data_IF_263746690145
#
_entry.id   IF_263746690145
#
_cell.length_a   1.000
_cell.length_b   1.000
_cell.length_c   1.000
_cell.angle_alpha   90.00
_cell.angle_beta   90.00
_cell.angle_gamma   90.00
#
_symmetry.space_group_name_H-M   'P 1'
#
loop_
_entity.id
_entity.type
_entity.pdbx_description
1 polymer ?
#
# COMPACT_ATOMS: atom_id res chain seq x y z
N UNK A 1 34.44 13.42 14.50
CA UNK A 1 33.35 13.32 14.88
C UNK A 1 32.18 12.65 13.68
N UNK A 2 31.95 11.73 14.27
CA UNK A 2 31.01 10.28 13.26
C UNK A 2 30.39 11.23 12.22
N UNK A 3 30.50 10.96 10.96
CA UNK A 3 29.55 10.74 9.84
C UNK A 3 28.35 9.55 9.96
N UNK A 4 27.49 10.09 10.48
CA UNK A 4 25.63 9.50 10.61
C UNK A 4 25.24 9.24 8.89
N UNK A 5 25.43 7.64 8.27
CA UNK A 5 25.12 7.82 6.98
C UNK A 5 23.83 7.56 6.86
N UNK A 6 22.87 8.05 6.13
CA UNK A 6 21.97 8.41 5.88
C UNK A 6 21.38 6.45 5.65
N UNK A 7 22.04 5.41 5.19
CA UNK A 7 21.76 4.37 5.15
C UNK A 7 21.22 3.59 6.51
N UNK A 8 21.85 4.00 7.39
CA UNK A 8 21.64 3.65 8.89
C UNK A 8 20.41 3.78 9.63
N UNK A 9 19.51 4.96 9.14
CA UNK A 9 18.05 5.41 9.52
C UNK A 9 17.14 4.62 9.08
N UNK A 10 17.43 4.45 7.30
CA UNK A 10 16.23 3.81 6.56
C UNK A 10 15.97 2.12 7.01
N UNK A 11 17.17 1.48 7.36
CA UNK A 11 17.19 0.10 8.37
C UNK A 11 16.68 -0.10 9.53
N UNK A 12 16.57 0.91 10.77
CA UNK A 12 16.23 0.88 11.63
C UNK A 12 14.35 1.19 11.36
N UNK A 13 14.38 2.21 10.84
CA UNK A 13 12.64 2.61 9.87
C UNK A 13 11.86 1.09 9.55
N UNK A 14 12.67 0.80 8.49
CA UNK A 14 12.02 -0.47 7.78
C UNK A 14 11.87 -1.73 9.07
N UNK A 15 12.72 -1.94 9.69
CA UNK A 15 12.28 -3.12 10.67
C UNK A 15 11.15 -2.88 11.77
N UNK A 16 11.46 -1.54 12.51
CA UNK A 16 10.05 -0.89 13.32
C UNK A 16 8.96 -0.44 12.76
N UNK A 17 8.86 -0.32 11.36
CA UNK A 17 7.51 -0.28 11.16
C UNK A 17 6.79 -1.25 10.25
N UNK A 18 7.39 -2.38 9.92
CA UNK A 18 6.99 -3.54 9.47
C UNK A 18 6.37 -4.44 10.30
N UNK A 19 7.16 -4.31 11.72
CA UNK A 19 6.42 -5.00 13.00
C UNK A 19 5.07 -4.11 13.59
N UNK A 20 4.99 -3.11 13.32
CA UNK A 20 4.12 -2.24 14.17
C UNK A 20 2.87 -2.04 12.98
N UNK A 21 3.13 -2.84 11.65
CA UNK A 21 1.91 -2.53 10.92
C UNK A 21 1.07 -4.57 10.51
N UNK A 22 1.77 -4.86 11.43
CA UNK A 22 1.34 -6.43 11.72
C UNK A 22 0.23 -6.27 13.10
N UNK A 23 0.70 -5.45 13.77
CA UNK A 23 -0.17 -4.98 15.02
C UNK A 23 -1.25 -4.21 15.02
N UNK A 24 -1.01 -3.09 13.59
CA UNK A 24 -2.23 -2.18 13.32
C UNK A 24 -3.51 -2.77 12.56
N UNK A 25 -2.85 -3.58 11.15
CA UNK A 25 -3.71 -4.26 10.87
C UNK A 25 -4.66 -5.60 11.56
N UNK A 26 -4.16 -5.87 11.80
CA UNK A 26 -4.50 -6.63 13.47
C UNK A 26 -5.74 -6.59 14.03
N UNK A 27 -5.66 -5.08 14.68
CA UNK A 27 -6.09 -4.67 15.83
C UNK A 27 -8.05 -3.65 15.23
N UNK A 28 -7.78 -3.48 13.65
CA UNK A 28 -8.85 -2.50 13.31
C UNK A 28 -10.23 -3.55 12.30
N UNK A 29 -9.56 -4.73 12.34
CA UNK A 29 -10.83 -5.59 11.83
C UNK A 29 -11.85 -5.72 12.71
N UNK A 30 -12.35 -5.82 14.05
CA UNK A 30 -12.81 -5.10 15.23
C UNK A 30 -13.79 -3.87 15.55
N UNK A 31 -13.32 -3.25 14.25
CA UNK A 31 -14.24 -1.58 14.88
C UNK A 31 -14.84 -1.16 14.01
N UNK A 32 -15.23 -1.78 13.00
CA UNK A 32 -16.11 -1.34 11.96
C UNK A 32 -17.33 -2.02 11.14
N UNK A 33 -17.83 -2.38 12.23
CA UNK A 33 -19.21 -2.93 12.00
C UNK A 33 -20.02 -1.15 12.48
N UNK A 34 -21.06 -1.13 11.33
CA UNK A 34 -21.95 0.24 11.55
C UNK A 34 -21.18 1.43 11.16
N UNK A 35 -21.44 1.81 9.70
CA UNK A 35 -21.27 3.36 9.16
C UNK A 35 -22.40 2.86 7.90
N UNK A 36 -23.27 3.23 7.86
CA UNK A 36 -24.43 3.40 6.61
C UNK A 36 -24.31 4.08 5.74
N UNK A 37 -23.92 3.80 4.59
CA UNK A 37 -23.95 4.87 3.52
C UNK A 37 -25.14 5.87 3.35
N UNK A 38 -24.95 6.88 3.32
CA UNK A 38 -25.77 8.10 2.87
C UNK A 38 -25.02 8.97 1.09
N UNK A 39 -25.50 8.12 0.97
CA UNK A 39 -25.09 8.95 -1.10
C UNK A 39 -26.31 10.43 -1.13
N UNK A 40 -25.53 11.65 -1.31
CA UNK A 40 -25.75 12.77 -1.98
C UNK A 40 -26.29 12.64 -3.42
N UNK A 41 -27.01 12.89 -3.60
CA UNK A 41 -27.18 13.07 -5.02
C UNK A 41 -27.14 14.42 -5.16
N UNK A 42 -26.28 15.06 -6.19
CA UNK A 42 -26.26 16.09 -7.13
C UNK A 42 -26.80 16.48 -8.21
N UNK A 43 -27.76 17.48 -8.27
CA UNK A 43 -28.67 17.32 -9.27
C UNK A 43 -27.46 18.40 -10.33
N UNK A 44 -27.61 17.89 -11.73
CA UNK A 44 -26.47 19.10 -12.58
C UNK A 44 -28.02 20.25 -13.36
N UNK A 45 -28.39 21.52 -12.66
CA UNK A 45 -28.58 21.85 -13.66
C UNK A 45 -28.20 22.71 -14.49
N UNK A 46 -28.28 23.06 -15.95
CA UNK A 46 -27.53 23.68 -17.00
C UNK A 46 -28.22 25.30 -16.66
N UNK A 47 -26.86 25.92 -17.04
CA UNK A 47 -27.08 27.33 -17.32
C UNK A 47 -25.76 27.52 -18.42
N UNK A 48 -25.99 28.71 -19.47
CA UNK A 48 -25.31 29.04 -20.53
C UNK A 48 -24.50 30.49 -19.34
N UNK A 49 -23.38 30.79 -20.93
CA UNK A 49 -22.25 31.59 -21.31
C UNK A 49 -22.84 32.76 -21.03
N UNK A 50 -21.38 33.55 -19.82
CA UNK A 50 -21.51 35.13 -20.57
C UNK A 50 -20.09 35.37 -21.05
N UNK A 51 -19.57 35.89 -22.03
CA UNK A 51 -18.85 36.07 -22.63
C UNK A 51 -18.42 38.21 -22.08
N UNK A 52 -17.43 38.07 -21.40
CA UNK A 52 -17.40 39.42 -21.03
C UNK A 52 -15.97 39.71 -21.52
N UNK A 53 -15.72 40.67 -22.30
CA UNK A 53 -14.56 41.47 -22.96
C UNK A 53 -14.28 42.82 -22.22
N UNK A 54 -13.07 42.64 -21.65
CA UNK A 54 -12.03 43.95 -21.09
C UNK A 54 -10.97 44.12 -21.63
N UNK A 55 -10.98 44.83 -22.33
CA UNK A 55 -10.37 46.34 -22.55
C UNK A 55 -8.76 46.41 -21.78
N UNK A 56 -7.59 46.52 -23.46
CA UNK A 56 -6.48 46.91 -22.74
C UNK A 56 -5.94 48.39 -22.41
N UNK A 57 -5.56 47.75 -21.12
CA UNK A 57 -4.67 49.24 -20.60
C UNK A 57 -3.49 49.59 -20.87
N UNK A 58 -2.56 50.62 -21.83
CA UNK A 58 -1.28 50.31 -22.15
C UNK A 58 -0.80 51.11 -20.50
N UNK A 59 0.20 49.85 -20.04
CA UNK A 59 1.18 50.23 -19.37
C UNK A 59 2.74 50.23 -20.09
N UNK A 60 3.40 51.15 -19.69
CA UNK A 60 4.95 50.98 -20.00
C UNK A 60 5.62 49.76 -19.61
N UNK A 61 6.21 49.37 -20.83
CA UNK A 61 7.13 48.65 -20.51
C UNK A 61 8.28 49.27 -19.81
N UNK A 62 9.10 48.95 -18.75
CA UNK A 62 9.79 49.02 -18.36
C UNK A 62 10.64 48.21 -18.82
N UNK A 63 12.10 48.36 -20.29
CA UNK A 63 13.07 46.91 -19.86
C UNK A 63 13.78 46.94 -18.88
N UNK A 64 13.55 45.60 -18.13
CA UNK A 64 14.55 45.81 -17.21
C UNK A 64 15.40 45.00 -17.67
N UNK A 65 16.78 44.44 -18.24
CA UNK A 65 17.71 44.03 -18.64
C UNK A 65 18.04 42.71 -18.05
N UNK A 66 17.41 41.58 -18.05
CA UNK A 66 17.59 40.40 -17.61
C UNK A 66 18.89 40.24 -17.91
N UNK A 67 20.02 40.47 -16.58
CA UNK A 67 21.24 40.05 -16.38
C UNK A 67 21.02 38.91 -15.33
N UNK A 68 21.35 37.56 -15.68
CA UNK A 68 20.88 36.58 -13.84
C UNK A 68 22.03 37.44 -12.91
N UNK A 69 21.42 37.58 -11.92
CA UNK A 69 22.34 37.77 -10.56
C UNK A 69 23.23 36.85 -10.32
N UNK A 70 24.40 36.81 -10.10
CA UNK A 70 25.00 35.55 -10.52
C UNK A 70 25.08 34.93 -8.68
N UNK A 71 24.30 35.39 -7.85
CA UNK A 71 24.14 34.80 -6.10
C UNK A 71 22.68 34.28 -6.49
N UNK A 72 21.74 34.47 -7.31
CA UNK A 72 20.42 33.92 -7.24
C UNK A 72 20.53 32.36 -7.50
N UNK A 73 20.02 31.85 -6.43
CA UNK A 73 19.77 30.56 -6.36
C UNK A 73 18.61 29.65 -7.10
N UNK A 74 18.84 29.54 -8.81
CA UNK A 74 17.99 29.07 -9.50
C UNK A 74 17.07 27.94 -9.17
N UNK A 75 17.05 27.08 -8.32
CA UNK A 75 16.23 26.52 -8.22
C UNK A 75 15.53 26.41 -7.02
N UNK A 76 15.86 27.09 -6.11
CA UNK A 76 14.79 27.70 -5.26
C UNK A 76 14.10 28.69 -5.38
N UNK A 77 14.52 29.27 -6.52
CA UNK A 77 13.29 29.87 -7.12
C UNK A 77 12.36 29.05 -8.14
N UNK A 78 12.66 28.30 -8.72
CA UNK A 78 12.10 27.23 -9.44
C UNK A 78 11.08 26.70 -8.07
N UNK A 79 11.55 26.28 -6.71
CA UNK A 79 10.92 25.67 -5.95
C UNK A 79 9.90 26.48 -5.87
N UNK A 80 10.20 28.18 -5.33
CA UNK A 80 9.47 28.91 -4.56
C UNK A 80 8.12 29.13 -6.12
N UNK A 81 8.00 29.13 -7.74
CA UNK A 81 7.09 29.25 -8.55
C UNK A 81 6.17 27.61 -8.03
N UNK A 82 6.83 26.84 -8.14
CA UNK A 82 5.94 25.06 -7.36
C UNK A 82 5.25 25.22 -6.18
N UNK A 83 5.88 25.69 -4.94
CA UNK A 83 5.43 25.53 -3.90
C UNK A 83 4.49 26.87 -3.67
N UNK A 84 4.16 27.75 -4.76
CA UNK A 84 3.10 29.41 -4.51
C UNK A 84 2.14 28.60 -5.75
N UNK A 85 2.34 27.82 -7.14
CA UNK A 85 1.46 27.21 -7.75
C UNK A 85 0.76 25.93 -6.95
N UNK A 86 1.33 25.24 -6.24
CA UNK A 86 0.32 24.17 -4.93
C UNK A 86 -0.57 25.12 -4.11
N UNK A 87 0.14 25.89 -3.49
CA UNK A 87 -0.76 27.15 -2.41
C UNK A 87 -1.60 27.22 -2.87
N UNK A 88 -1.70 27.92 -4.00
CA UNK A 88 -2.89 28.58 -4.99
C UNK A 88 -4.39 27.19 -4.90
N UNK A 89 -3.98 26.26 -5.30
CA UNK A 89 -4.74 24.99 -5.62
C UNK A 89 -5.01 24.37 -4.21
N UNK A 90 -4.85 24.53 -3.17
CA UNK A 90 -5.06 24.24 -1.79
C UNK A 90 -6.38 25.15 -1.27
N UNK A 91 -7.62 24.21 -1.51
CA UNK A 91 -8.88 25.34 -1.01
C UNK A 91 -9.53 25.18 0.46
N UNK A 92 -8.80 24.15 1.28
CA UNK A 92 -9.19 24.28 2.46
C UNK A 92 -7.61 23.84 3.22
N UNK A 93 -7.45 24.49 4.36
CA UNK A 93 -6.53 24.26 4.83
C UNK A 93 -6.87 24.73 7.02
N UNK A 94 -7.28 23.83 7.12
CA UNK A 94 -8.20 23.71 8.65
C UNK A 94 -7.03 24.29 9.74
N UNK A 95 -5.96 24.14 9.91
CA UNK A 95 -5.01 24.38 10.53
C UNK A 95 -3.68 25.19 10.36
N UNK A 96 -4.12 26.29 9.19
CA UNK A 96 -3.18 26.84 8.48
C UNK A 96 -1.91 26.54 8.43
N UNK A 97 -1.73 25.23 7.95
CA UNK A 97 -0.39 24.42 8.34
C UNK A 97 0.78 25.28 7.16
N UNK A 98 -0.07 25.56 5.41
CA UNK A 98 0.64 26.54 4.83
C UNK A 98 0.64 28.25 5.04
N UNK A 99 0.45 28.33 6.01
CA UNK A 99 0.27 29.85 6.47
C UNK A 99 1.82 30.73 6.19
N UNK A 100 2.79 30.34 6.29
CA UNK A 100 4.34 31.00 6.31
C UNK A 100 4.13 30.57 4.57
N UNK A 101 4.53 30.27 3.85
CA UNK A 101 4.27 30.02 2.22
C UNK A 101 4.04 30.64 2.22
N UNK A 102 4.82 32.34 2.02
CA UNK A 102 4.58 33.22 1.54
C UNK A 102 6.03 33.87 1.29
N UNK A 103 6.59 34.76 -0.01
CA UNK A 103 7.73 35.05 -0.21
C UNK A 103 9.24 34.17 -0.42
N UNK A 104 10.12 34.66 -0.89
CA UNK A 104 11.50 33.61 -2.05
C UNK A 104 11.70 32.98 -1.00
N UNK A 105 11.84 33.03 0.62
CA UNK A 105 12.36 31.78 1.66
C UNK A 105 11.83 30.68 1.74
N UNK A 106 11.93 30.05 0.77
CA UNK A 106 11.33 28.53 0.92
C UNK A 106 11.54 27.79 1.74
N UNK A 107 12.72 27.89 2.59
CA UNK A 107 13.56 26.70 2.89
C UNK A 107 13.19 26.79 4.63
N UNK A 108 12.44 28.46 4.76
CA UNK A 108 11.69 28.80 5.84
C UNK A 108 9.69 28.56 6.51
N UNK A 109 9.65 27.97 5.26
CA UNK A 109 8.13 27.43 5.21
C UNK A 109 8.19 26.22 5.66
N UNK A 110 7.08 25.96 6.51
CA UNK A 110 6.31 25.30 7.30
C UNK A 110 6.15 23.48 6.32
N UNK A 111 7.03 22.85 6.74
CA UNK A 111 7.10 21.97 5.78
C UNK A 111 7.86 21.40 4.70
N UNK A 112 8.39 22.42 4.91
CA UNK A 112 9.85 22.19 3.63
C UNK A 112 10.99 22.29 4.27
N UNK A 113 12.15 20.68 4.02
CA UNK A 113 13.11 21.10 3.91
C UNK A 113 14.01 21.19 3.09
N UNK A 114 14.57 21.94 3.17
CA UNK A 114 16.02 22.21 2.21
C UNK A 114 17.59 21.49 2.99
N UNK A 115 18.32 21.45 2.06
CA UNK A 115 19.63 20.59 2.36
C UNK A 115 20.47 20.87 1.19
N UNK A 116 22.01 20.90 1.44
CA UNK A 116 23.34 21.01 0.69
C UNK A 116 22.62 20.15 -0.84
N UNK A 117 22.99 20.27 -1.63
CA UNK A 117 22.59 19.77 -3.44
C UNK A 117 23.11 18.53 -3.32
N UNK A 118 23.14 17.02 -3.86
CA UNK A 118 23.88 16.22 -4.00
C UNK A 118 25.58 16.62 -4.74
N UNK A 119 24.88 17.20 -6.20
CA UNK A 119 26.03 17.95 -6.92
C UNK A 119 26.54 18.79 -7.00
N UNK A 120 26.15 20.30 -5.66
CA UNK A 120 26.95 21.00 -5.34
C UNK A 120 26.86 21.23 -4.08
N UNK A 121 27.19 21.05 -3.15
CA UNK A 121 27.35 21.12 -1.21
C UNK A 121 27.70 22.77 -1.38
N UNK A 122 27.77 23.77 -1.99
CA UNK A 122 27.46 25.10 -1.79
C UNK A 122 25.91 25.75 -2.09
N UNK A 123 25.19 24.78 -3.12
CA UNK A 123 24.03 25.01 -3.70
C UNK A 123 22.56 24.62 -2.24
N UNK A 124 21.89 25.26 -2.36
CA UNK A 124 21.21 25.18 -1.32
C UNK A 124 19.66 24.43 -2.09
N UNK A 125 19.10 23.28 -1.69
CA UNK A 125 18.26 22.82 -2.82
C UNK A 125 16.65 22.59 -1.46
N UNK A 126 15.37 22.19 -1.96
CA UNK A 126 14.33 21.50 -1.27
C UNK A 126 14.75 20.18 -1.20
N UNK A 127 14.64 19.39 -0.54
CA UNK A 127 14.99 17.87 -0.71
C UNK A 127 13.89 17.34 0.36
N UNK A 128 12.75 17.74 0.73
CA UNK A 128 11.65 17.49 1.19
C UNK A 128 10.40 18.28 1.72
N UNK A 129 9.36 17.35 1.46
CA UNK A 129 7.78 18.08 1.74
C UNK A 129 7.36 17.16 2.87
N UNK A 130 7.12 17.57 3.97
CA UNK A 130 6.03 16.72 4.66
C UNK A 130 5.09 17.86 5.60
N UNK A 131 3.86 17.42 4.97
CA UNK A 131 2.76 18.11 5.24
C UNK A 131 1.72 16.83 5.87
N UNK A 132 2.43 15.79 6.33
CA UNK A 132 1.56 14.53 7.37
C UNK A 132 0.71 15.18 8.22
N UNK A 133 -0.58 14.91 8.56
CA UNK A 133 -1.57 15.04 9.36
C UNK A 133 -2.13 16.68 9.24
N UNK A 134 -2.15 16.93 8.33
CA UNK A 134 -2.22 18.49 8.29
C UNK A 134 -4.04 18.73 7.90
N UNK A 135 -4.85 17.82 7.28
CA UNK A 135 -6.35 17.44 6.79
C UNK A 135 -6.32 18.49 5.84
N UNK A 136 -5.42 18.99 4.73
CA UNK A 136 -5.44 19.85 4.11
C UNK A 136 -5.93 19.28 2.75
N UNK A 137 -6.64 19.96 1.69
CA UNK A 137 -7.97 19.41 0.68
C UNK A 137 -7.06 20.61 -0.47
N UNK A 138 -6.82 20.05 -1.14
CA UNK A 138 -6.26 20.33 -2.82
C UNK A 138 -5.77 19.21 -3.61
N UNK A 139 -4.77 19.63 -4.92
CA UNK A 139 -4.49 18.54 -5.57
C UNK A 139 -3.18 19.12 -5.47
N UNK A 140 -2.46 17.94 -6.19
CA UNK A 140 -1.41 18.43 -7.07
C UNK A 140 -0.72 18.97 -8.07
N UNK A 141 -0.44 20.05 -8.71
CA UNK A 141 -0.36 20.77 -9.37
C UNK A 141 0.78 20.05 -10.12
N UNK A 142 0.66 20.30 -11.89
CA UNK A 142 1.70 20.05 -12.96
C UNK A 142 3.56 20.85 -12.60
N UNK A 143 3.00 21.98 -11.56
CA UNK A 143 4.36 22.66 -11.09
C UNK A 143 5.43 22.41 -10.35
N UNK A 144 4.52 21.55 -9.07
CA UNK A 144 5.85 20.20 -8.20
C UNK A 144 6.30 19.33 -9.60
N UNK A 145 7.18 19.07 -10.20
CA UNK A 145 7.84 18.80 -11.52
C UNK A 145 8.97 19.67 -11.59
N UNK A 146 8.72 21.03 -11.16
CA UNK A 146 10.00 21.93 -10.99
C UNK A 146 10.89 21.54 -9.20
N UNK A 147 10.63 20.92 -8.83
CA UNK A 147 11.29 20.41 -7.57
C UNK A 147 12.02 19.02 -7.57
N UNK A 148 12.99 19.14 -9.25
CA UNK A 148 13.57 18.09 -9.60
C UNK A 148 14.71 17.47 -8.09
N UNK A 149 14.84 18.55 -7.46
CA UNK A 149 15.73 17.88 -5.89
C UNK A 149 15.12 17.26 -5.18
N UNK A 150 13.97 17.09 -4.80
CA UNK A 150 12.98 15.79 -3.95
C UNK A 150 13.83 14.99 -3.74
N UNK A 151 13.87 14.59 -2.27
CA UNK A 151 13.70 13.07 -2.19
C UNK A 151 12.49 12.63 -1.37
N UNK A 152 12.27 13.48 -1.03
CA UNK A 152 11.10 13.20 0.15
C UNK A 152 9.67 13.91 -0.06
N UNK A 153 8.94 13.10 -0.67
CA UNK A 153 7.37 13.70 -0.36
C UNK A 153 6.53 12.60 1.15
N UNK A 154 6.13 13.79 1.70
CA UNK A 154 5.05 12.46 2.56
C UNK A 154 3.66 13.63 3.01
N UNK A 155 2.81 13.04 2.46
CA UNK A 155 1.33 13.65 2.52
C UNK A 155 0.72 13.16 2.67
N UNK A 156 0.88 11.89 4.14
CA UNK A 156 -0.01 11.10 4.61
C UNK A 156 -1.27 11.84 5.69
N UNK A 157 -2.47 11.48 5.29
CA UNK A 157 -3.60 11.92 6.64
C UNK A 157 -3.62 13.40 6.07
N UNK A 158 -4.26 13.54 4.57
CA UNK A 158 -4.71 14.85 4.11
C UNK A 158 -5.98 14.42 3.32
N UNK A 159 -6.65 15.59 2.57
CA UNK A 159 -8.02 15.13 1.65
C UNK A 159 -6.88 15.66 0.39
N UNK A 160 -5.85 15.47 -0.12
CA UNK A 160 -5.74 16.15 -1.69
C UNK A 160 -6.53 14.63 -2.67
N UNK A 161 -6.67 15.26 -3.45
CA UNK A 161 -7.72 14.67 -4.55
C UNK A 161 -6.97 14.61 -6.21
N UNK A 162 -7.92 13.51 -6.52
CA UNK A 162 -7.76 14.22 -8.31
C UNK A 162 -5.95 12.96 -8.47
N UNK A 163 -5.69 12.97 -9.75
CA UNK A 163 -4.46 11.86 -10.52
C UNK A 163 -3.06 12.92 -9.85
N UNK A 164 -2.01 12.00 -10.45
CA UNK A 164 -0.93 12.45 -9.84
C UNK A 164 -0.59 12.80 -11.24
N UNK A 165 0.42 14.27 -11.13
CA UNK A 165 0.37 15.15 -12.08
C UNK A 165 1.41 14.49 -13.03
N UNK A 166 1.67 14.47 -14.53
CA UNK A 166 2.52 13.68 -15.21
C UNK A 166 3.82 14.37 -14.96
N UNK A 167 4.49 15.63 -14.55
CA UNK A 167 5.89 16.60 -14.43
C UNK A 167 6.10 15.48 -13.12
N UNK A 168 5.63 14.87 -12.67
CA UNK A 168 6.18 13.91 -11.11
C UNK A 168 7.44 12.86 -11.76
N UNK A 169 7.65 13.00 -13.01
CA UNK A 169 8.29 12.34 -13.89
C UNK A 169 9.81 12.62 -13.44
N UNK A 170 9.51 14.09 -13.59
CA UNK A 170 10.78 14.99 -13.77
C UNK A 170 11.78 14.53 -12.06
N UNK A 171 11.17 14.60 -11.42
CA UNK A 171 11.64 14.04 -9.68
C UNK A 171 12.68 12.86 -9.92
N UNK A 172 13.80 12.51 -10.36
CA UNK A 172 14.39 11.44 -10.37
C UNK A 172 15.23 11.02 -9.28
N UNK A 173 15.18 11.81 -8.50
CA UNK A 173 15.83 12.02 -6.92
C UNK A 173 14.88 11.75 -6.27
N UNK A 174 13.22 11.52 -6.38
CA UNK A 174 12.38 10.84 -5.70
C UNK A 174 13.11 9.63 -4.83
N UNK A 175 13.06 9.50 -3.36
CA UNK A 175 13.10 8.26 -2.56
C UNK A 175 12.23 7.47 -1.85
N UNK A 176 11.45 8.51 -1.36
CA UNK A 176 10.54 8.15 -0.80
C UNK A 176 8.92 9.18 -1.24
N UNK A 177 8.04 7.91 -1.43
CA UNK A 177 6.93 8.96 -1.94
C UNK A 177 5.47 8.38 -1.04
N UNK A 178 5.21 9.08 0.06
CA UNK A 178 3.92 8.69 0.89
C UNK A 178 2.39 9.31 0.64
N UNK A 179 1.49 9.01 0.02
CA UNK A 179 0.36 9.59 -0.24
C UNK A 179 -0.72 8.81 0.37
N UNK A 180 -0.38 8.32 1.26
CA UNK A 180 -1.38 7.40 2.18
C UNK A 180 -2.22 8.14 2.64
N UNK A 181 -3.60 7.54 2.99
CA UNK A 181 -4.88 8.47 3.67
C UNK A 181 -5.18 10.09 3.00
N UNK A 182 -5.32 9.90 1.73
CA UNK A 182 -6.08 10.81 0.90
C UNK A 182 -7.13 10.66 0.58
N UNK A 183 -6.97 11.01 -1.00
CA UNK A 183 -8.68 11.36 -2.05
C UNK A 183 -7.79 11.31 -3.50
N UNK A 184 -6.64 10.58 -3.58
CA UNK A 184 -6.59 10.20 -5.01
C UNK A 184 -7.15 9.19 -5.63
N UNK A 185 -7.19 9.78 -7.02
CA UNK A 185 -8.67 9.24 -7.66
C UNK A 185 -8.03 8.67 -9.21
N UNK A 186 -8.12 7.15 -9.51
CA UNK A 186 -8.04 7.04 -11.37
C UNK A 186 -7.09 5.69 -11.04
N UNK A 187 -6.33 5.46 -12.40
CA UNK A 187 -6.04 4.12 -12.55
C UNK A 187 -3.92 4.31 -11.48
N UNK A 188 -3.65 3.30 -11.25
CA UNK A 188 -2.43 2.98 -10.16
C UNK A 188 -1.60 4.30 -10.98
N UNK A 189 -0.88 4.80 -10.47
CA UNK A 189 -0.01 6.31 -10.65
C UNK A 189 1.00 5.68 -11.37
N UNK A 190 1.63 5.28 -13.22
CA UNK A 190 2.29 4.50 -13.59
C UNK A 190 3.46 5.59 -13.88
N UNK A 191 3.52 6.92 -13.43
CA UNK A 191 4.27 8.38 -13.04
C UNK A 191 5.56 7.77 -12.25
N UNK A 192 5.18 7.25 -11.29
CA UNK A 192 6.25 6.48 -10.38
C UNK A 192 7.41 5.63 -10.96
N UNK A 193 6.92 5.23 -12.11
CA UNK A 193 7.74 4.11 -12.71
C UNK A 193 9.14 5.10 -13.43
N UNK A 194 9.01 6.57 -13.48
CA UNK A 194 9.81 7.25 -14.17
C UNK A 194 10.81 7.45 -12.96
N UNK A 195 10.67 7.61 -11.80
CA UNK A 195 11.13 7.45 -11.13
C UNK A 195 12.28 6.66 -10.20
N UNK A 196 13.39 7.13 -11.18
CA UNK A 196 14.25 5.97 -11.27
C UNK A 196 15.18 5.54 -9.48
N UNK A 197 15.08 6.56 -8.85
CA UNK A 197 15.43 6.40 -7.07
C UNK A 197 14.24 6.02 -6.11
N UNK A 198 13.18 5.53 -6.42
CA UNK A 198 12.53 5.36 -5.81
C UNK A 198 12.14 4.43 -4.95
N UNK A 199 12.30 4.17 -3.45
CA UNK A 199 12.04 2.52 -3.13
C UNK A 199 11.03 2.73 -1.76
N UNK A 200 10.79 3.92 -1.47
CA UNK A 200 9.47 3.63 -0.48
C UNK A 200 8.04 4.20 -1.59
N UNK A 201 7.25 3.48 -1.40
CA UNK A 201 5.84 3.69 -2.37
C UNK A 201 4.66 3.82 -1.60
N UNK A 202 3.89 4.49 -1.32
CA UNK A 202 2.60 4.35 -0.12
C UNK A 202 1.38 4.88 -0.66
N UNK A 203 0.56 3.92 -1.26
CA UNK A 203 -0.66 4.18 -1.58
C UNK A 203 -1.79 3.86 -1.07
N UNK A 204 -2.02 3.50 0.06
CA UNK A 204 -2.61 2.97 1.21
C UNK A 204 -4.22 3.98 1.24
N UNK A 205 -5.10 3.39 1.35
CA UNK A 205 -6.41 4.60 2.23
C UNK A 205 -6.40 5.59 1.23
N UNK A 206 -6.78 5.20 0.10
CA UNK A 206 -6.56 6.11 -1.23
C UNK A 206 -8.20 5.60 -2.22
N UNK A 207 -8.25 6.31 -3.19
CA UNK A 207 -9.85 5.99 -4.48
C UNK A 207 -8.94 5.51 -6.05
N UNK A 208 -7.70 4.56 -6.00
CA UNK A 208 -6.77 4.17 -7.17
C UNK A 208 -7.89 3.13 -7.38
N UNK A 209 -7.89 2.92 -8.56
CA UNK A 209 -8.83 1.75 -9.04
C UNK A 209 -8.07 1.07 -10.81
N UNK A 210 -8.97 0.05 -10.90
CA UNK A 210 -8.63 -1.00 -12.38
C UNK A 210 -7.44 -1.57 -11.83
N UNK A 211 -6.60 -2.20 -12.68
CA UNK A 211 -6.12 -3.35 -12.95
C UNK A 211 -4.51 -2.73 -12.07
N UNK A 212 -3.69 -3.43 -10.73
CA UNK A 212 -2.25 -3.70 -11.14
C UNK A 212 -0.93 -3.41 -12.18
N UNK A 213 -0.62 -2.37 -12.66
CA UNK A 213 0.46 -2.42 -13.69
C UNK A 213 1.15 -3.97 -13.33
N UNK A 214 1.62 -4.95 -14.24
CA UNK A 214 2.80 -5.59 -14.24
C UNK A 214 4.25 -5.30 -14.05
N UNK A 215 4.21 -4.11 -14.24
CA UNK A 215 5.85 -3.57 -14.49
C UNK A 215 5.83 -3.14 -12.64
N UNK A 216 4.72 -3.33 -12.06
CA UNK A 216 4.32 -2.84 -10.44
C UNK A 216 5.85 -4.35 -9.65
N UNK A 217 5.71 -5.45 -10.01
CA UNK A 217 6.47 -6.58 -9.21
C UNK A 217 8.08 -6.50 -10.01
N UNK A 218 8.31 -5.74 -11.00
CA UNK A 218 9.22 -5.94 -12.02
C UNK A 218 10.32 -4.82 -11.49
N UNK A 219 9.83 -3.56 -10.51
CA UNK A 219 10.60 -2.76 -10.01
C UNK A 219 10.85 -2.71 -8.63
N UNK A 220 12.19 -2.69 -8.97
CA UNK A 220 13.55 -2.90 -7.16
C UNK A 220 12.54 -2.28 -5.98
N UNK A 221 11.38 -2.54 -6.00
CA UNK A 221 10.42 -1.75 -4.65
C UNK A 221 11.26 -3.34 -3.34
N UNK A 222 10.93 -2.61 -2.18
CA UNK A 222 11.07 -3.67 -1.00
C UNK A 222 9.92 -4.00 -0.48
N UNK A 223 9.17 -3.17 -0.70
CA UNK A 223 7.78 -2.74 0.20
C UNK A 223 6.56 -2.63 -0.60
N UNK A 224 5.36 -3.16 -0.74
CA UNK A 224 4.33 -3.06 -1.69
C UNK A 224 3.21 -2.44 -0.69
N UNK A 225 2.59 -1.08 -0.21
CA UNK A 225 1.71 -0.60 0.32
C UNK A 225 0.26 -0.06 -0.45
N UNK A 226 -0.69 -1.10 -1.19
CA UNK A 226 -1.33 -0.81 -2.23
C UNK A 226 -3.26 -0.96 -1.50
N UNK A 227 -3.38 -1.56 -0.06
CA UNK A 227 -4.41 -1.73 0.66
C UNK A 227 -5.28 -0.43 0.82
N UNK A 228 -6.72 -0.85 0.83
CA UNK A 228 -7.59 0.10 1.19
C UNK A 228 -7.97 0.90 -0.22
N UNK A 229 -8.01 0.29 -1.50
CA UNK A 229 -8.14 0.95 -2.49
C UNK A 229 -9.33 0.17 -3.58
N UNK A 230 -9.59 0.68 -4.72
CA UNK A 230 -10.43 -0.08 -5.37
C UNK A 230 -9.84 -0.81 -6.50
N UNK A 231 -9.08 -1.11 -6.48
CA UNK A 231 -7.80 -2.03 -7.66
C UNK A 231 -8.78 -3.19 -7.98
N UNK A 232 -8.64 -3.68 -9.27
CA UNK A 232 -9.68 -4.46 -9.54
C UNK A 232 -9.11 -5.99 -9.93
N UNK A 233 -7.64 -6.31 -10.44
CA UNK A 233 -7.58 -7.46 -10.79
C UNK A 233 -5.51 -7.20 -10.37
N UNK A 234 -4.79 -8.18 -10.28
CA UNK A 234 -3.59 -8.32 -10.18
C UNK A 234 -3.19 -9.76 -11.14
N UNK A 235 -1.50 -8.80 -12.10
CA UNK A 235 -1.57 -9.28 -13.03
C UNK A 235 0.20 -9.31 -13.15
N UNK A 236 0.37 -10.56 -12.12
CA UNK A 236 1.67 -11.05 -11.77
C UNK A 236 2.28 -11.72 -13.26
N UNK A 237 3.23 -11.20 -13.60
CA UNK A 237 3.78 -11.90 -14.78
C UNK A 237 4.67 -13.15 -14.88
N UNK A 238 4.55 -14.25 -15.51
CA UNK A 238 5.33 -15.34 -15.74
C UNK A 238 6.58 -14.80 -15.58
N UNK A 239 6.99 -13.90 -16.72
CA UNK A 239 8.29 -14.19 -17.28
C UNK A 239 9.48 -13.59 -16.25
N UNK A 240 9.27 -13.30 -15.55
CA UNK A 240 10.40 -12.44 -14.44
C UNK A 240 10.95 -13.80 -13.59
N UNK A 241 12.29 -13.32 -13.72
CA UNK A 241 12.42 -14.47 -13.12
C UNK A 241 13.42 -14.48 -11.59
N UNK A 242 12.63 -13.36 -11.42
CA UNK A 242 12.63 -13.07 -9.68
C UNK A 242 12.30 -11.61 -9.44
N UNK A 243 11.30 -11.36 -8.29
CA UNK A 243 10.91 -10.47 -7.54
C UNK A 243 11.48 -9.77 -6.33
N UNK A 244 11.71 -8.49 -6.02
CA UNK A 244 12.61 -7.85 -5.20
C UNK A 244 11.89 -7.72 -4.08
N UNK A 245 10.18 -7.99 -3.48
CA UNK A 245 9.91 -7.03 -2.10
C UNK A 245 9.41 -7.99 -1.31
N UNK A 246 9.88 -7.94 -0.26
CA UNK A 246 9.64 -8.56 1.26
C UNK A 246 8.68 -8.52 1.76
N UNK A 247 7.84 -7.49 1.51
CA UNK A 247 6.59 -7.08 1.61
C UNK A 247 5.22 -7.15 1.13
N UNK A 248 4.30 -7.47 0.67
CA UNK A 248 3.39 -7.12 -0.18
C UNK A 248 1.74 -6.71 0.44
N UNK A 249 1.47 -5.63 0.52
CA UNK A 249 0.02 -5.25 1.32
C UNK A 249 -1.10 -5.19 0.44
N UNK A 250 -2.17 -5.83 -0.16
CA UNK A 250 -2.93 -5.99 -1.09
C UNK A 250 -4.74 -5.48 -0.16
N UNK A 251 -4.71 -6.12 0.76
CA UNK A 251 -5.92 -6.10 1.56
C UNK A 251 -6.76 -4.96 1.17
N UNK A 252 -8.14 -5.31 1.32
CA UNK A 252 -9.27 -4.12 1.44
C UNK A 252 -9.45 -3.87 -0.72
N UNK A 253 -9.37 -4.46 -1.22
CA UNK A 253 -9.65 -4.55 -2.46
C UNK A 253 -10.42 -5.13 -3.42
N UNK A 254 -10.67 -5.29 -4.61
CA UNK A 254 -11.62 -5.77 -5.30
C UNK A 254 -10.92 -6.42 -6.21
N UNK A 255 -9.93 -7.03 -5.80
CA UNK A 255 -8.57 -7.55 -6.93
C UNK A 255 -10.01 -9.35 -7.95
N UNK A 256 -10.56 -10.04 -7.02
CA UNK A 256 -10.97 -11.12 -7.70
C UNK A 256 -10.55 -11.81 -8.40
N UNK A 257 -11.32 -12.54 -9.34
CA UNK A 257 -10.33 -14.19 -9.86
C UNK A 257 -9.13 -15.18 -8.51
N UNK A 258 -8.42 -15.66 -9.26
CA UNK A 258 -7.72 -16.48 -8.60
C UNK A 258 -6.31 -16.09 -7.98
N UNK A 259 -5.45 -16.45 -7.03
CA UNK A 259 -4.18 -16.19 -6.80
C UNK A 259 -3.26 -16.91 -7.92
N UNK A 260 -2.39 -16.41 -8.97
CA UNK A 260 -1.88 -17.04 -10.12
C UNK A 260 -0.68 -17.70 -9.79
N UNK A 261 -0.48 -18.68 -9.94
CA UNK A 261 0.94 -19.46 -10.20
C UNK A 261 2.23 -18.81 -10.00
N UNK A 262 2.09 -18.13 -10.84
CA UNK A 262 3.20 -16.28 -10.97
C UNK A 262 3.92 -15.83 -9.44
N UNK A 263 2.73 -16.01 -8.25
CA UNK A 263 3.12 -15.97 -7.05
C UNK A 263 5.00 -16.83 -6.36
N UNK A 264 4.90 -17.49 -7.27
CA UNK A 264 6.39 -18.30 -6.81
C UNK A 264 7.23 -17.44 -7.34
N UNK A 265 7.53 -16.83 -8.33
CA UNK A 265 8.42 -15.69 -8.32
C UNK A 265 8.98 -14.55 -7.44
N UNK A 266 8.51 -14.61 -6.33
CA UNK A 266 8.82 -13.83 -4.90
C UNK A 266 9.11 -15.02 -3.90
N UNK A 267 9.53 -16.21 -4.48
CA UNK A 267 9.85 -17.33 -3.12
C UNK A 267 11.51 -16.52 -3.10
N UNK A 268 12.22 -16.44 -3.55
CA UNK A 268 13.53 -15.55 -2.47
C UNK A 268 13.47 -14.75 -1.68
N UNK A 269 12.18 -13.95 -1.92
CA UNK A 269 12.21 -12.34 -0.92
C UNK A 269 11.04 -12.30 0.13
N UNK A 270 10.20 -12.81 -0.48
CA UNK A 270 9.25 -12.66 0.16
C UNK A 270 8.54 -13.11 1.23
N UNK A 271 8.70 -11.76 2.66
CA UNK A 271 8.52 -12.66 4.19
C UNK A 271 7.08 -12.47 4.36
N UNK A 272 5.97 -11.33 3.77
CA UNK A 272 4.88 -11.21 4.73
C UNK A 272 3.98 -11.01 3.09
N UNK A 273 2.56 -11.87 2.78
CA UNK A 273 1.52 -11.66 2.20
C UNK A 273 0.08 -11.55 2.50
N UNK A 274 -0.30 -10.26 2.64
CA UNK A 274 -1.54 -9.78 3.13
C UNK A 274 -2.73 -9.52 1.65
N UNK A 275 -3.47 -10.36 1.84
CA UNK A 275 -4.49 -10.28 0.76
C UNK A 275 -6.03 -10.28 1.43
N UNK A 276 -6.17 -9.85 2.70
CA UNK A 276 -7.43 -10.03 3.54
C UNK A 276 -8.21 -8.75 2.42
N UNK A 277 -9.38 -9.47 2.63
CA UNK A 277 -10.83 -9.15 1.90
C UNK A 277 -10.73 -8.87 0.64
N UNK A 278 -9.87 -9.47 -0.54
CA UNK A 278 -9.86 -8.84 -1.51
C UNK A 278 -10.61 -9.50 -3.21
N UNK A 279 -11.65 -10.27 -2.43
CA UNK A 279 -12.99 -11.13 -3.31
C UNK A 279 -11.80 -11.99 -4.02
N UNK A 280 -10.34 -12.48 -3.76
CA UNK A 280 -10.18 -13.86 -4.37
C UNK A 280 -11.17 -14.75 -4.15
N UNK A 281 -10.92 -15.73 -5.05
CA UNK A 281 -11.78 -16.83 -5.60
C UNK A 281 -11.13 -18.64 -5.94
N UNK A 282 -11.25 -19.14 -6.17
CA UNK A 282 -10.45 -20.41 -6.67
C UNK A 282 -10.15 -20.74 -5.33
N UNK A 283 -9.03 -22.14 -5.73
CA UNK A 283 -8.09 -22.67 -5.02
C UNK A 283 -6.91 -21.68 -4.85
N UNK A 284 -6.65 -22.06 -3.59
CA UNK A 284 -5.05 -21.56 -2.86
C UNK A 284 -3.88 -22.38 -3.94
N UNK A 285 -3.59 -21.68 -4.71
CA UNK A 285 -2.23 -22.76 -5.52
C UNK A 285 -0.86 -23.35 -4.68
N UNK A 286 -0.57 -24.47 -5.24
CA UNK A 286 0.26 -24.86 -4.14
C UNK A 286 1.60 -23.90 -4.26
N UNK A 287 2.15 -23.21 -5.08
CA UNK A 287 2.84 -22.52 -5.28
C UNK A 287 3.20 -21.46 -4.09
N UNK A 288 2.51 -21.20 -3.64
CA UNK A 288 2.33 -20.33 -2.08
C UNK A 288 3.38 -21.03 -0.91
N UNK A 289 3.07 -22.77 -1.22
CA UNK A 289 4.06 -23.30 0.14
C UNK A 289 5.70 -23.49 -1.02
N UNK A 290 6.32 -22.68 -2.13
CA UNK A 290 7.64 -22.34 -2.28
C UNK A 290 7.98 -21.33 -1.81
N UNK A 291 7.44 -20.36 -1.42
CA UNK A 291 7.74 -19.13 -0.91
C UNK A 291 8.37 -19.14 0.22
N UNK A 292 9.71 -19.57 0.40
CA UNK A 292 10.31 -20.27 1.59
C UNK A 292 10.74 -19.41 2.61
N UNK A 293 10.43 -18.08 2.61
CA UNK A 293 10.84 -16.81 3.33
C UNK A 293 9.36 -16.61 4.42
N UNK A 294 8.46 -16.98 3.81
CA UNK A 294 7.31 -16.37 4.52
C UNK A 294 7.12 -16.37 5.19
N UNK A 295 6.59 -14.94 6.84
CA UNK A 295 6.37 -15.43 8.12
C UNK A 295 5.00 -15.24 8.19
N UNK A 296 4.24 -14.25 7.32
CA UNK A 296 3.34 -14.15 7.19
C UNK A 296 1.85 -14.50 6.65
N UNK A 297 0.98 -15.09 6.34
CA UNK A 297 0.25 -14.98 5.13
C UNK A 297 -0.71 -15.08 5.61
N UNK A 298 -2.28 -13.51 5.25
CA UNK A 298 -3.16 -14.08 5.62
C UNK A 298 -3.77 -14.04 4.60
N UNK A 299 -4.67 -14.40 4.06
CA UNK A 299 -5.99 -14.85 2.47
C UNK A 299 -6.96 -14.85 3.33
N UNK A 300 -7.41 -14.00 4.69
CA UNK A 300 -8.65 -14.04 5.66
C UNK A 300 -9.70 -13.43 4.79
N UNK A 301 -11.05 -13.74 4.76
CA UNK A 301 -12.45 -13.05 4.34
C UNK A 301 -12.51 -12.46 2.85
N UNK A 302 -11.99 -13.93 2.36
CA UNK A 302 -12.20 -13.96 0.70
C UNK A 302 -13.27 -14.90 0.58
N UNK A 303 -12.95 -15.60 -0.78
CA UNK A 303 -14.16 -17.06 -1.36
C UNK A 303 -13.18 -18.05 -1.62
N UNK A 304 -12.03 -18.26 -1.49
CA UNK A 304 -10.87 -19.01 -1.67
C UNK A 304 -12.08 -20.44 -1.27
N UNK A 305 -11.63 -21.65 -2.11
CA UNK A 305 -12.42 -23.06 -2.30
C UNK A 305 -11.43 -24.27 -2.38
N UNK A 306 -12.13 -24.91 -1.60
CA UNK A 306 -10.84 -26.49 -1.74
C UNK A 306 -9.75 -26.70 -0.49
N UNK A 307 -8.79 -27.73 -0.32
CA UNK A 307 -7.90 -27.85 0.59
C UNK A 307 -6.74 -27.13 0.71
N UNK A 308 -6.49 -27.18 1.43
CA UNK A 308 -5.01 -26.14 2.47
C UNK A 308 -3.97 -27.36 1.17
N UNK A 309 -3.57 -27.04 0.19
CA UNK A 309 -2.19 -27.15 -0.30
C UNK A 309 -1.34 -28.00 0.42
N UNK A 310 -0.61 -29.33 0.45
CA UNK A 310 0.20 -29.85 0.97
C UNK A 310 1.58 -29.12 1.18
N UNK A 311 1.53 -28.83 0.10
CA UNK A 311 2.88 -27.61 0.27
C UNK A 311 3.40 -26.54 1.33
N UNK A 312 2.55 -25.91 1.72
CA UNK A 312 2.47 -25.10 3.09
C UNK A 312 3.14 -25.92 4.29
N UNK A 313 3.21 -26.79 4.16
CA UNK A 313 3.86 -27.49 5.06
C UNK A 313 5.49 -27.94 4.77
N UNK A 314 6.19 -27.26 3.64
CA UNK A 314 7.55 -26.16 3.63
C UNK A 314 7.92 -25.20 3.99
N UNK A 315 7.04 -24.39 4.53
CA UNK A 315 7.52 -23.13 5.04
C UNK A 315 7.74 -23.20 6.59
N UNK A 316 9.04 -23.78 7.18
CA UNK A 316 9.47 -23.64 8.28
C UNK A 316 9.78 -22.35 9.03
N UNK A 317 9.39 -21.20 7.98
CA UNK A 317 9.52 -19.94 8.59
C UNK A 317 8.23 -19.21 8.73
N UNK A 318 7.29 -19.30 8.47
CA UNK A 318 5.58 -18.99 9.09
C UNK A 318 5.36 -18.97 10.24
N UNK A 319 5.02 -17.76 10.79
CA UNK A 319 4.58 -18.09 12.11
C UNK A 319 3.21 -17.42 12.02
N UNK A 320 2.71 -16.82 11.20
CA UNK A 320 1.01 -16.61 11.03
C UNK A 320 0.57 -16.77 10.12
N UNK A 321 -0.67 -18.08 10.19
CA UNK A 321 -1.10 -18.25 8.62
C UNK A 321 -2.76 -18.02 9.09
N UNK A 322 -2.99 -17.32 8.44
CA UNK A 322 -4.87 -17.09 8.63
C UNK A 322 -5.65 -17.52 6.87
N UNK A 323 -5.60 -18.43 7.19
CA UNK A 323 -7.25 -18.23 6.10
C UNK A 323 -8.78 -18.15 6.42
N UNK A 324 -8.96 -17.74 7.63
CA UNK A 324 -10.28 -17.59 8.39
C UNK A 324 -11.02 -16.81 7.10
N UNK A 325 -12.56 -16.84 7.56
CA UNK A 325 -13.72 -16.49 6.72
C UNK A 325 -13.65 -16.86 5.04
N UNK A 326 -13.60 -17.80 5.32
CA UNK A 326 -13.21 -18.03 3.37
C UNK A 326 -14.44 -19.78 2.84
N UNK A 327 -14.38 -20.69 2.17
CA UNK A 327 -15.08 -21.70 1.80
C UNK A 327 -14.41 -22.82 1.70
N UNK A 328 -12.97 -22.73 2.50
CA UNK A 328 -11.84 -23.69 2.38
C UNK A 328 -12.46 -25.04 2.65
N UNK A 329 -12.01 -26.37 2.04
CA UNK A 329 -12.95 -27.41 3.00
C UNK A 329 -11.89 -28.89 2.83
N UNK A 330 -12.04 -29.63 3.27
CA UNK A 330 -11.40 -31.32 2.71
C UNK A 330 -10.52 -30.78 4.46
N UNK A 331 -9.18 -32.06 4.26
CA UNK A 331 -8.54 -31.90 5.39
C UNK A 331 -7.27 -30.72 5.89
N UNK A 332 -7.21 -31.00 7.07
CA UNK A 332 -5.82 -29.93 7.71
C UNK A 332 -4.98 -30.56 7.81
N UNK A 333 -3.90 -30.21 7.26
CA UNK A 333 -3.13 -31.41 6.90
C UNK A 333 -1.72 -31.28 7.98
N UNK A 334 -1.36 -32.23 8.64
CA UNK A 334 -0.58 -32.75 9.52
C UNK A 334 0.53 -31.59 9.62
N UNK A 335 1.56 -31.42 8.30
CA UNK A 335 2.68 -30.63 8.08
C UNK A 335 2.76 -29.53 8.87
N UNK A 336 1.56 -28.42 8.34
CA UNK A 336 0.87 -26.92 8.50
C UNK A 336 0.67 -26.88 10.20
N UNK A 337 0.42 -27.81 10.71
CA UNK A 337 -0.20 -28.12 12.26
C UNK A 337 1.62 -28.03 13.00
N UNK A 338 2.24 -28.80 12.63
CA UNK A 338 3.68 -29.27 12.36
C UNK A 338 4.70 -28.15 12.46
N UNK A 339 4.76 -26.76 11.65
CA UNK A 339 5.59 -26.10 11.48
C UNK A 339 5.56 -25.00 12.65
N UNK A 340 7.56 -25.47 12.51
CA UNK A 340 8.09 -25.28 13.63
C UNK A 340 8.75 -23.87 14.29
N UNK A 341 8.26 -22.62 13.69
CA UNK A 341 8.21 -21.66 14.24
C UNK A 341 6.70 -20.70 14.31
N UNK A 342 5.51 -21.50 14.17
CA UNK A 342 3.60 -20.85 14.03
C UNK A 342 3.45 -21.00 15.13
N UNK A 343 3.04 -19.38 15.10
CA UNK A 343 2.31 -18.89 16.63
C UNK A 343 0.89 -18.33 16.78
N UNK A 344 0.35 -18.34 15.32
CA UNK A 344 -0.86 -17.86 15.32
C UNK A 344 -1.77 -18.79 14.03
N UNK A 345 -2.42 -20.14 13.96
CA UNK A 345 -3.02 -20.29 13.12
C UNK A 345 -4.45 -19.95 12.85
N UNK A 346 -5.05 -19.37 12.29
CA UNK A 346 -7.12 -19.25 12.18
C UNK A 346 -7.05 -19.78 11.08
N UNK A 347 -8.42 -20.98 10.84
CA UNK A 347 -8.84 -21.73 9.99
C UNK A 347 -10.27 -21.46 10.44
N UNK A 348 -10.87 -20.38 11.14
CA UNK A 348 -12.71 -20.34 11.74
C UNK A 348 -13.01 -19.70 10.49
N UNK A 349 -14.57 -20.08 10.53
CA UNK A 349 -15.44 -19.78 9.27
C UNK A 349 -15.13 -20.29 8.06
N UNK A 350 -14.82 -21.66 7.29
CA UNK A 350 -14.50 -22.38 6.93
C UNK A 350 -15.40 -24.01 6.98
N UNK A 351 -15.27 -24.84 6.31
CA UNK A 351 -15.74 -26.11 5.91
C UNK A 351 -14.80 -27.32 6.11
N UNK A 352 -13.63 -27.23 6.87
CA UNK A 352 -12.96 -28.32 7.00
C UNK A 352 -13.66 -29.14 7.74
N UNK A 353 -13.64 -30.66 7.65
CA UNK A 353 -14.07 -31.34 8.14
C UNK A 353 -13.17 -32.81 8.83
N UNK A 354 -12.08 -32.74 8.48
CA UNK A 354 -11.50 -33.69 8.99
C UNK A 354 -9.58 -32.91 9.37
N UNK A 355 -9.09 -33.46 10.33
CA UNK A 355 -7.76 -32.76 11.00
C UNK A 355 -6.85 -33.92 10.67
N UNK A 356 -5.85 -33.77 10.20
CA UNK A 356 -4.84 -35.12 9.36
C UNK A 356 -4.13 -35.71 11.03
N UNK A 357 -4.62 -36.41 11.80
CA UNK A 357 -4.09 -36.60 12.98
C UNK A 357 -4.79 -36.02 14.21
N UNK A 358 -3.93 -35.75 15.47
CA UNK A 358 -4.38 -34.70 16.49
C UNK A 358 -3.50 -34.10 16.85
N UNK A 359 -2.96 -33.97 15.55
CA UNK A 359 -2.00 -32.70 16.35
C UNK A 359 -2.35 -30.89 16.63
N UNK A 360 -3.63 -30.93 15.17
CA UNK A 360 -4.02 -29.46 15.85
C UNK A 360 -4.58 -29.37 16.75
N UNK A 361 -5.16 -30.20 17.54
CA UNK A 361 -5.85 -30.43 19.10
C UNK A 361 -4.69 -29.92 19.95
N UNK A 362 -3.39 -30.49 20.16
CA UNK A 362 -2.45 -30.16 21.08
C UNK A 362 -1.19 -28.93 20.90
N UNK A 363 -1.53 -27.78 20.23
CA UNK A 363 -0.70 -26.91 19.09
C UNK A 363 0.27 -26.08 20.00
N UNK A 364 1.14 -27.16 20.24
CA UNK A 364 2.29 -26.16 21.40
C UNK A 364 4.00 -25.40 20.26
N UNK A 365 4.06 -23.99 20.51
CA UNK A 365 5.24 -23.89 19.50
C UNK A 365 6.45 -24.96 19.80
N UNK A 366 7.43 -25.09 19.17
CA UNK A 366 8.86 -25.45 19.29
C UNK A 366 9.24 -24.92 20.55
N UNK A 367 9.57 -23.84 21.36
CA UNK A 367 9.74 -23.58 22.58
C UNK A 367 8.60 -23.56 23.51
N UNK A 368 8.10 -24.13 23.80
CA UNK A 368 6.78 -24.63 24.21
C UNK A 368 5.66 -23.82 25.21
N UNK A 369 5.29 -22.93 24.00
CA UNK A 369 4.69 -22.04 24.19
C UNK A 369 2.73 -22.06 23.68
N UNK A 370 2.05 -21.98 24.21
CA UNK A 370 0.55 -22.20 23.21
C UNK A 370 0.67 -21.39 21.78
N UNK A 371 0.41 -22.30 20.75
CA UNK A 371 -0.08 -21.44 19.56
C UNK A 371 -1.59 -21.32 19.90
N UNK A 372 -1.65 -19.39 18.76
CA UNK A 372 -2.80 -19.05 19.03
C UNK A 372 -3.73 -19.97 17.82
N UNK A 373 -4.91 -20.69 18.46
CA UNK A 373 -5.56 -21.71 17.48
C UNK A 373 -6.96 -20.88 17.27
N UNK A 374 -7.57 -20.86 16.28
CA UNK A 374 -9.23 -20.65 15.91
C UNK A 374 -9.44 -21.83 14.93
N UNK A 375 -10.71 -22.28 15.26
CA UNK A 375 -10.99 -23.36 14.64
C UNK A 375 -12.72 -23.24 14.58
N UNK A 376 -13.30 -22.41 15.23
CA UNK A 376 -14.72 -22.22 15.08
C UNK A 376 -15.46 -22.08 13.40
N UNK A 377 -16.58 -22.76 13.28
CA UNK A 377 -17.26 -22.27 12.43
C UNK A 377 -16.97 -23.12 11.35
N UNK A 378 -16.41 -24.18 11.72
CA UNK A 378 -16.04 -25.32 10.90
C UNK A 378 -17.05 -26.83 11.25
N UNK A 379 -16.52 -27.95 10.02
CA UNK A 379 -17.38 -29.18 10.09
C UNK A 379 -16.22 -30.09 10.60
N UNK A 380 -15.72 -30.19 11.53
CA UNK A 380 -14.81 -31.06 12.33
C UNK A 380 -15.33 -31.52 13.58
N UNK A 381 -15.46 -32.72 13.36
CA UNK A 381 -16.50 -33.81 14.36
C UNK A 381 -16.04 -33.46 15.73
N UNK A 382 -16.34 -33.01 17.05
CA UNK A 382 -15.92 -33.21 18.27
C UNK A 382 -15.35 -31.87 18.89
N UNK A 383 -15.10 -31.18 17.45
CA UNK A 383 -14.91 -29.40 18.29
C UNK A 383 -15.86 -28.66 18.24
N UNK A 384 -15.63 -27.83 19.86
CA UNK A 384 -16.89 -26.44 20.03
C UNK A 384 -17.08 -25.33 18.61
N UNK A 385 -18.55 -24.59 19.19
CA UNK A 385 -18.26 -24.12 18.31
C UNK A 385 -18.44 -24.22 16.42
N UNK A 386 -19.04 -25.67 15.94
CA UNK A 386 -19.00 -25.87 14.87
C UNK A 386 -19.93 -25.61 13.79
N UNK A 387 -20.19 -25.78 12.32
CA UNK A 387 -21.18 -25.25 11.55
C UNK A 387 -22.10 -26.61 12.21
N UNK A 388 -23.31 -26.00 11.76
CA UNK A 388 -24.78 -26.98 12.06
C UNK A 388 -24.55 -27.97 10.85
N UNK A 389 -24.89 -29.66 11.07
CA UNK A 389 -24.94 -30.45 10.37
C UNK A 389 -25.16 -30.29 8.85
N UNK A 390 -26.62 -29.21 8.27
CA UNK A 390 -27.00 -29.32 7.23
C UNK A 390 -26.04 -28.08 6.29
N UNK A 391 -25.85 -26.96 7.13
CA UNK A 391 -24.34 -26.15 6.60
C UNK A 391 -23.11 -27.40 6.10
N UNK A 392 -22.58 -28.28 6.90
CA UNK A 392 -21.48 -29.00 6.28
C UNK A 392 -21.84 -30.12 5.44
N UNK A 393 -23.23 -30.91 5.47
CA UNK A 393 -23.55 -31.75 4.01
C UNK A 393 -23.52 -30.47 3.27
N UNK A 394 -24.21 -29.50 2.86
CA UNK A 394 -24.26 -28.89 1.59
C UNK A 394 -22.93 -28.26 0.87
N UNK A 395 -22.12 -28.39 2.24
CA UNK A 395 -20.89 -27.88 1.32
C UNK A 395 -19.88 -29.58 1.10
N UNK A 396 -19.84 -30.38 1.55
CA UNK A 396 -19.40 -31.61 1.46
C UNK A 396 -20.02 -32.61 0.20
N UNK A 397 -21.21 -32.07 -0.34
CA UNK A 397 -22.13 -32.55 -1.84
C UNK A 397 -21.14 -32.54 -2.87
N UNK A 398 -20.66 -31.50 -2.82
CA UNK A 398 -19.50 -30.65 -4.10
C UNK A 398 -18.33 -30.68 -3.84
N UNK A 399 -17.41 -31.50 -3.46
CA UNK A 399 -16.30 -31.21 -3.56
C UNK A 399 -14.98 -30.11 -4.48
N UNK A 400 -14.54 -29.57 -4.72
CA UNK A 400 -13.85 -28.96 -4.98
C UNK A 400 -12.35 -29.37 -5.19
N UNK A 401 -12.08 -30.19 -6.95
CA UNK A 401 -10.92 -30.71 -7.13
C UNK A 401 -9.59 -29.23 -7.83
N UNK A 402 -8.45 -28.65 -6.89
CA UNK A 402 -7.99 -28.30 -7.37
C UNK A 402 -6.35 -28.59 -7.82
N UNK A 403 -6.04 -29.86 -7.61
CA UNK A 403 -4.98 -30.73 -7.70
C UNK A 403 -4.57 -31.55 -8.63
#
# INVERSE_FOLDING_TARGET
>A
MASFSFTSIAKCVNAIHVLVLTLLVLNLSSLFKDLSLAAVAAKHSSSNSVYASHHHGHHRSRHHSNHPDPDSNERLNQAFLALQAWKRVIYSDPHNFTFNWEGPSVCNYKGVFCAPAPDDSKTQVVAGIDLNKGDIAGFLPEELGLLSDLALIHLNSNRFCGILPHSLANLTGLYELDLSNNRFVGPFPTVVFSLSSLKYLDLRYNEFEGPLPPQLFSNKLDAIFVNNNRFTSINIPASSLSFSASVVVFANNNFGGCLPPSIVNFADTLEELLMINTNLSGCLPEQVGFLYKLRVLDVSSNKLVGPIPYSLAGLAHLEQLNLGHNMLSGIVPAGVCSLPNLANFTISYNYFCEEEGIICQNLTTSRGGNIAFDDRRNCLPDRPYQRTQKECSAALEHPVDCF
#
